data_IF_870588577931
#
_entry.id   IF_870588577931
#
_cell.length_a   1.000
_cell.length_b   1.000
_cell.length_c   1.000
_cell.angle_alpha   90.00
_cell.angle_beta   90.00
_cell.angle_gamma   90.00
#
_symmetry.space_group_name_H-M   'P 1'
#
loop_
_entity.id
_entity.type
_entity.pdbx_description
1 polymer ?
#
# COMPACT_ATOMS: atom_id res chain seq x y z
N UNK A 1 -27.98 -38.42 -6.11
CA UNK A 1 -28.57 -36.91 -7.00
C UNK A 1 -27.70 -36.05 -7.96
N UNK A 2 -27.26 -36.19 -8.75
CA UNK A 2 -26.08 -35.30 -9.13
C UNK A 2 -26.59 -34.55 -9.82
N UNK A 3 -26.69 -33.05 -9.29
CA UNK A 3 -27.03 -31.68 -10.50
C UNK A 3 -26.05 -31.07 -10.82
N UNK A 4 -25.60 -31.37 -12.18
CA UNK A 4 -25.00 -31.06 -13.07
C UNK A 4 -25.65 -29.27 -13.26
N UNK A 5 -24.64 -28.70 -13.78
CA UNK A 5 -25.16 -27.16 -13.75
C UNK A 5 -23.93 -26.32 -14.81
N UNK A 6 -24.03 -26.34 -15.68
CA UNK A 6 -23.13 -25.93 -17.10
C UNK A 6 -23.42 -24.89 -17.06
N UNK A 7 -22.60 -23.52 -16.61
CA UNK A 7 -22.66 -22.20 -17.15
C UNK A 7 -21.95 -22.23 -18.30
N UNK A 8 -22.33 -21.79 -19.45
CA UNK A 8 -21.73 -21.56 -20.54
C UNK A 8 -21.74 -20.08 -20.52
N UNK A 9 -20.15 -19.75 -20.19
CA UNK A 9 -20.13 -17.55 -20.96
C UNK A 9 -19.25 -17.23 -21.49
N UNK A 10 -19.67 -17.19 -22.68
CA UNK A 10 -19.08 -16.39 -23.99
C UNK A 10 -19.00 -15.42 -23.67
N UNK A 11 -18.66 -14.40 -23.43
CA UNK A 11 -17.85 -12.93 -23.68
C UNK A 11 -16.90 -12.91 -24.73
N UNK A 12 -17.21 -12.36 -26.16
CA UNK A 12 -16.03 -11.90 -26.63
C UNK A 12 -16.14 -10.37 -26.70
N UNK A 13 -15.16 -10.17 -26.26
CA UNK A 13 -14.72 -8.07 -26.78
C UNK A 13 -13.85 -7.81 -27.64
N UNK A 14 -14.54 -7.07 -28.85
CA UNK A 14 -13.36 -6.58 -29.72
C UNK A 14 -13.04 -4.93 -29.70
N UNK A 15 -11.79 -4.96 -28.78
CA UNK A 15 -11.23 -3.44 -28.98
C UNK A 15 -10.53 -3.28 -30.58
N UNK A 16 -11.17 -2.38 -31.29
CA UNK A 16 -10.36 -1.63 -32.02
C UNK A 16 -9.42 -0.16 -32.11
N UNK A 17 -8.27 0.00 -31.90
CA UNK A 17 -7.13 0.54 -31.54
C UNK A 17 -7.21 1.56 -32.94
N UNK A 18 -6.90 2.62 -32.79
CA UNK A 18 -6.36 3.83 -33.75
C UNK A 18 -6.50 5.35 -32.45
N UNK A 19 -4.82 6.05 -32.23
CA UNK A 19 -4.43 6.11 -32.77
C UNK A 19 -3.97 7.19 -33.13
N UNK A 20 -3.01 8.05 -32.71
CA UNK A 20 -1.64 9.12 -33.55
C UNK A 20 -2.47 10.48 -32.32
N UNK A 21 -1.66 11.27 -31.79
CA UNK A 21 -0.89 12.46 -31.75
C UNK A 21 0.28 13.13 -31.04
N UNK A 22 1.05 12.91 -32.54
CA UNK A 22 2.69 14.22 -31.87
C UNK A 22 2.29 15.79 -31.58
N UNK A 23 3.63 16.09 -31.01
CA UNK A 23 4.35 17.20 -31.13
C UNK A 23 4.00 18.06 -29.82
N UNK A 24 5.12 19.03 -29.32
CA UNK A 24 5.17 20.24 -28.73
C UNK A 24 6.97 20.27 -27.93
N UNK A 25 7.52 21.26 -28.25
CA UNK A 25 8.65 21.57 -27.77
C UNK A 25 9.14 23.03 -27.47
N UNK A 26 9.88 22.84 -26.43
CA UNK A 26 10.64 23.51 -25.94
C UNK A 26 10.80 25.03 -25.41
N UNK A 27 10.80 25.09 -23.91
CA UNK A 27 11.20 26.47 -22.84
C UNK A 27 12.50 26.65 -21.91
N UNK A 28 13.05 27.53 -22.82
CA UNK A 28 14.42 27.81 -22.29
C UNK A 28 14.27 28.92 -21.53
N UNK A 29 15.26 29.15 -20.40
CA UNK A 29 15.51 30.46 -20.00
C UNK A 29 14.61 31.23 -19.02
N UNK A 30 14.87 31.46 -17.36
CA UNK A 30 16.43 31.57 -17.05
C UNK A 30 15.67 32.91 -15.67
N UNK A 31 16.59 33.47 -14.81
CA UNK A 31 16.44 34.26 -13.58
C UNK A 31 16.11 33.96 -12.31
N UNK A 32 16.09 34.18 -10.99
CA UNK A 32 17.37 34.82 -10.98
C UNK A 32 17.87 34.77 -9.65
N UNK A 33 19.37 34.60 -9.07
CA UNK A 33 19.63 34.99 -7.78
C UNK A 33 19.27 36.06 -7.30
N UNK A 34 19.04 36.23 -5.74
CA UNK A 34 18.79 37.33 -5.02
C UNK A 34 19.61 37.25 -3.66
N UNK A 35 20.87 38.08 -3.37
CA UNK A 35 21.60 38.49 -2.26
C UNK A 35 20.96 38.09 -0.71
N UNK A 36 21.90 38.05 -0.07
CA UNK A 36 21.65 37.81 1.05
C UNK A 36 21.42 39.60 1.99
N UNK A 37 21.53 39.79 3.18
CA UNK A 37 22.73 39.65 4.21
C UNK A 37 22.87 39.37 5.47
N UNK A 38 23.52 38.65 6.10
CA UNK A 38 24.08 38.95 7.52
C UNK A 38 23.31 39.52 8.60
N UNK A 39 23.76 38.57 9.70
CA UNK A 39 24.21 38.87 11.10
C UNK A 39 23.03 39.41 12.25
N UNK A 40 22.65 38.59 13.42
CA UNK A 40 23.12 39.12 14.58
C UNK A 40 22.65 38.07 15.68
N UNK A 41 23.78 37.43 16.81
CA UNK A 41 23.32 36.77 18.06
C UNK A 41 23.53 37.57 19.65
N UNK A 42 23.64 37.30 20.71
CA UNK A 42 22.03 36.05 20.97
C UNK A 42 21.93 36.89 22.39
N UNK A 43 21.61 36.38 24.19
CA UNK A 43 20.61 35.99 24.21
C UNK A 43 19.98 37.47 25.98
N UNK A 44 18.88 37.51 26.65
CA UNK A 44 18.61 37.07 27.38
C UNK A 44 18.18 36.54 28.11
N UNK A 45 18.48 36.55 29.61
CA UNK A 45 17.76 35.55 30.71
C UNK A 45 17.31 36.49 31.68
N UNK A 46 15.77 36.59 32.38
CA UNK A 46 15.26 37.10 32.81
C UNK A 46 14.32 36.05 34.56
N UNK A 47 14.97 36.15 35.51
CA UNK A 47 14.04 35.04 36.83
C UNK A 47 13.11 35.95 37.15
N UNK A 48 12.07 35.18 37.75
CA UNK A 48 11.29 35.66 38.79
C UNK A 48 9.67 35.80 38.50
N UNK A 49 8.93 34.66 39.25
CA UNK A 49 8.29 33.90 40.19
C UNK A 49 6.82 34.96 40.33
N UNK A 50 5.69 34.02 40.11
CA UNK A 50 4.64 34.22 40.85
C UNK A 50 3.84 32.92 40.88
N UNK A 51 3.52 31.80 41.51
CA UNK A 51 2.95 30.99 41.59
C UNK A 51 1.25 30.87 41.12
N UNK A 52 0.63 30.20 40.41
CA UNK A 52 -0.66 29.66 40.31
C UNK A 52 -0.87 28.24 40.76
N UNK A 53 -1.19 27.68 41.83
CA UNK A 53 -1.58 26.70 42.09
C UNK A 53 -3.33 26.30 41.64
N UNK A 54 -3.00 26.06 40.35
CA UNK A 54 -4.92 25.28 40.04
C UNK A 54 -4.58 24.01 39.33
N UNK A 55 -5.03 23.02 40.31
CA UNK A 55 -5.15 21.52 41.02
C UNK A 55 -6.45 21.33 39.17
N UNK A 56 -6.09 19.91 38.81
CA UNK A 56 -7.07 19.11 37.69
C UNK A 56 -6.49 18.70 37.02
N UNK A 57 -5.80 18.74 36.15
CA UNK A 57 -6.01 17.82 34.86
C UNK A 57 -5.49 16.46 34.68
N UNK A 58 -5.39 15.45 35.70
CA UNK A 58 -5.24 13.71 35.87
C UNK A 58 -6.39 13.33 34.83
N UNK A 59 -7.09 14.21 33.27
CA UNK A 59 -7.61 13.06 32.85
C UNK A 59 -6.88 12.65 31.19
N UNK A 60 -6.10 11.42 31.65
CA UNK A 60 -5.95 10.59 30.43
C UNK A 60 -6.08 11.22 29.19
N UNK A 61 -4.70 11.70 28.71
CA UNK A 61 -4.26 11.12 27.12
C UNK A 61 -3.92 9.54 27.14
N UNK A 62 -5.09 8.84 27.41
CA UNK A 62 -5.47 7.99 26.62
C UNK A 62 -6.53 7.43 25.87
N UNK A 63 -6.37 7.45 24.70
CA UNK A 63 -7.57 7.44 23.58
C UNK A 63 -7.60 8.77 22.54
N UNK A 64 -6.95 8.75 22.44
CA UNK A 64 -6.58 9.32 20.55
C UNK A 64 -5.18 8.99 20.10
N UNK A 65 -5.50 7.17 19.18
CA UNK A 65 -4.88 6.96 18.34
C UNK A 65 -5.71 5.79 18.10
N UNK A 66 -7.36 5.34 18.38
CA UNK A 66 -7.85 3.65 17.75
C UNK A 66 -7.92 4.51 16.47
N UNK A 67 -7.29 5.18 15.62
CA UNK A 67 -7.41 4.74 14.35
C UNK A 67 -6.89 3.41 13.96
N UNK A 68 -7.43 2.91 13.39
CA UNK A 68 -6.83 1.72 12.86
C UNK A 68 -6.13 2.15 12.35
N UNK A 69 -4.99 1.64 12.52
CA UNK A 69 -3.27 2.43 11.73
C UNK A 69 -3.34 1.23 10.71
N UNK A 70 -4.22 1.77 9.30
CA UNK A 70 -4.35 1.28 8.04
C UNK A 70 -2.50 0.97 7.66
N UNK A 71 -2.65 -0.22 6.95
CA UNK A 71 -0.92 -0.22 6.88
C UNK A 71 -0.95 0.75 5.04
N UNK A 72 -0.36 1.71 5.05
CA UNK A 72 0.02 2.21 3.65
C UNK A 72 0.68 1.42 2.72
N UNK A 73 1.51 0.54 3.20
CA UNK A 73 2.62 -0.22 2.43
C UNK A 73 3.99 0.64 2.13
N UNK A 74 4.95 -0.26 1.87
CA UNK A 74 6.22 0.78 1.28
C UNK A 74 6.20 0.84 -0.41
N UNK A 75 6.91 1.85 -1.05
CA UNK A 75 7.02 2.50 -2.11
C UNK A 75 8.09 1.60 -2.69
N UNK A 76 7.62 0.96 -3.72
CA UNK A 76 8.65 -0.07 -4.42
C UNK A 76 8.09 -1.57 -4.00
N UNK A 77 9.52 -2.35 -5.27
CA UNK A 77 9.34 -3.48 -4.64
C UNK A 77 10.27 -4.08 -3.94
N UNK A 78 9.91 -5.55 -3.13
CA UNK A 78 10.45 -6.14 -2.20
C UNK A 78 12.00 -6.65 -2.83
N UNK A 79 13.18 -6.30 -2.26
CA UNK A 79 14.76 -6.85 -2.76
C UNK A 79 14.74 -7.98 -3.11
N UNK A 80 14.87 -8.83 -4.42
CA UNK A 80 14.99 -9.66 -4.47
C UNK A 80 13.43 -10.44 -4.52
N UNK A 81 12.52 -10.07 -4.62
CA UNK A 81 10.99 -10.46 -5.60
C UNK A 81 10.93 -11.14 -6.95
N UNK A 82 12.33 -11.02 -7.83
CA UNK A 82 12.25 -11.12 -9.08
C UNK A 82 11.49 -10.21 -10.21
N UNK A 83 9.98 -10.00 -9.50
CA UNK A 83 9.23 -9.45 -10.51
C UNK A 83 9.52 -7.83 -10.54
N UNK A 84 9.27 -7.23 -11.67
CA UNK A 84 9.43 -5.83 -11.96
C UNK A 84 8.00 -5.32 -11.67
N UNK A 85 8.32 -3.54 -11.93
CA UNK A 85 7.18 -2.78 -11.66
C UNK A 85 5.72 -3.06 -13.05
N UNK A 86 6.62 -3.31 -13.67
CA UNK A 86 5.63 -3.70 -15.00
C UNK A 86 5.07 -5.04 -14.94
N UNK A 87 5.42 -5.70 -14.30
CA UNK A 87 4.88 -7.10 -13.87
C UNK A 87 3.43 -6.61 -13.08
N UNK A 88 3.60 -5.83 -11.82
CA UNK A 88 2.86 -5.40 -10.63
C UNK A 88 1.42 -5.00 -11.68
N UNK A 89 2.02 -3.67 -12.74
CA UNK A 89 1.10 -3.00 -13.19
C UNK A 89 -0.10 -4.00 -14.45
N UNK A 90 0.73 -4.57 -14.82
CA UNK A 90 0.31 -5.65 -15.88
C UNK A 90 -0.74 -6.77 -15.63
N UNK A 91 -0.50 -7.87 -14.12
CA UNK A 91 -0.59 -8.35 -13.57
C UNK A 91 -1.44 -7.90 -12.89
N UNK A 92 -1.76 -6.54 -12.16
CA UNK A 92 -2.44 -6.36 -10.71
C UNK A 92 -2.51 -6.41 -9.76
N UNK A 93 -1.41 -7.62 -9.51
CA UNK A 93 -0.65 -7.83 -8.05
C UNK A 93 0.59 -8.77 -8.45
N UNK A 94 1.34 -9.02 -7.83
CA UNK A 94 2.09 -9.79 -7.26
C UNK A 94 2.50 -10.43 -6.12
N UNK A 95 2.16 -11.53 -5.12
CA UNK A 95 3.14 -12.14 -4.37
C UNK A 95 4.22 -12.64 -4.73
N UNK A 96 5.29 -12.58 -3.20
CA UNK A 96 6.18 -13.49 -3.35
C UNK A 96 6.90 -13.68 -2.11
N UNK A 97 7.79 -14.60 -1.19
CA UNK A 97 8.22 -15.15 -0.32
C UNK A 97 9.54 -14.07 0.17
N UNK A 98 9.37 -12.78 1.29
CA UNK A 98 10.13 -12.15 1.71
C UNK A 98 11.16 -12.98 2.86
N UNK A 99 10.72 -13.70 3.90
CA UNK A 99 11.40 -14.74 4.65
C UNK A 99 10.45 -15.54 4.88
N UNK A 100 10.61 -16.71 4.11
CA UNK A 100 10.11 -18.05 4.29
C UNK A 100 10.07 -18.76 5.57
N UNK A 101 9.04 -19.65 6.03
CA UNK A 101 7.90 -19.40 5.69
C UNK A 101 6.90 -18.43 6.36
N UNK A 102 7.64 -17.42 7.02
CA UNK A 102 6.99 -16.53 7.54
C UNK A 102 6.96 -15.08 7.68
N UNK A 103 7.24 -14.94 6.09
CA UNK A 103 6.59 -13.26 5.77
C UNK A 103 6.76 -13.51 4.19
N UNK A 104 5.24 -12.64 3.91
CA UNK A 104 4.84 -12.60 2.73
C UNK A 104 5.35 -10.94 2.02
N UNK A 105 5.69 -10.74 1.13
CA UNK A 105 5.25 -9.22 0.18
C UNK A 105 4.49 -9.73 -0.64
N UNK A 106 3.13 -8.85 -0.37
CA UNK A 106 1.93 -8.57 -1.64
C UNK A 106 2.60 -6.96 -2.42
N UNK A 107 2.38 -6.97 -3.40
CA UNK A 107 3.31 -5.72 -4.60
C UNK A 107 1.36 -5.39 -5.03
N UNK A 108 1.25 -4.07 -5.04
CA UNK A 108 -0.15 -3.68 -5.82
C UNK A 108 0.48 -2.53 -6.41
N UNK A 109 -0.25 -2.40 -8.39
CA UNK A 109 -0.15 -0.83 -8.23
C UNK A 109 -1.00 -0.44 -7.41
N UNK A 110 -0.07 1.02 -6.71
CA UNK A 110 -0.78 1.72 -6.14
C UNK A 110 -0.09 3.65 -6.82
N UNK A 111 -0.91 4.64 -6.11
CA UNK A 111 -0.65 6.08 -5.89
C UNK A 111 -0.18 5.81 -4.28
N UNK A 112 0.39 6.71 -3.76
CA UNK A 112 1.04 7.18 -2.84
C UNK A 112 -0.32 6.98 -1.51
N UNK A 113 -1.32 7.14 -2.28
CA UNK A 113 -2.89 7.57 -0.98
C UNK A 113 -4.01 6.24 -1.27
N UNK A 114 -3.47 5.25 -2.35
CA UNK A 114 -4.79 4.36 -2.50
C UNK A 114 -3.90 2.94 -2.14
N UNK A 115 -4.73 2.29 -1.12
CA UNK A 115 -5.08 0.58 -1.30
C UNK A 115 -4.34 0.29 0.02
N UNK A 116 -5.15 1.29 1.34
CA UNK A 116 -3.87 1.30 2.32
C UNK A 116 -4.64 -0.53 3.00
N UNK A 117 -3.86 -1.51 3.38
CA UNK A 117 -4.08 -2.77 4.20
C UNK A 117 -5.18 -2.72 5.79
N UNK A 118 -6.33 -2.95 5.66
CA UNK A 118 -7.10 -3.11 6.71
C UNK A 118 -7.12 -4.28 7.42
N UNK A 119 -7.13 -5.67 7.23
CA UNK A 119 -6.68 -6.46 7.58
C UNK A 119 -5.97 -7.73 7.15
N UNK A 120 -5.26 -9.06 8.02
CA UNK A 120 -4.68 -10.06 7.33
C UNK A 120 -5.04 -10.90 8.05
N UNK A 121 -5.69 -11.92 7.68
CA UNK A 121 -6.14 -13.18 8.59
C UNK A 121 -6.32 -14.75 8.04
N UNK A 122 -6.03 -15.92 8.45
CA UNK A 122 -6.22 -17.13 7.36
C UNK A 122 -7.52 -17.20 7.54
N UNK A 123 -8.41 -17.64 6.86
CA UNK A 123 -9.22 -18.03 5.80
C UNK A 123 -9.68 -19.73 6.11
N UNK A 124 -8.29 -20.34 6.14
CA UNK A 124 -7.87 -21.59 6.18
C UNK A 124 -6.68 -22.08 6.64
N UNK A 125 -6.35 -23.34 6.60
CA UNK A 125 -5.14 -23.99 6.81
C UNK A 125 -4.06 -23.55 5.62
N UNK A 126 -4.36 -23.63 4.90
CA UNK A 126 -3.58 -23.25 3.11
C UNK A 126 -4.14 -21.61 2.43
N UNK A 127 -5.01 -21.04 3.22
CA UNK A 127 -5.75 -19.86 2.83
C UNK A 127 -5.15 -18.38 3.40
N UNK A 128 -4.52 -17.47 3.03
CA UNK A 128 -5.00 -16.18 3.61
C UNK A 128 -5.56 -14.83 3.18
N UNK A 129 -6.14 -14.15 3.79
CA UNK A 129 -7.04 -12.93 3.47
C UNK A 129 -6.52 -12.16 3.78
N UNK A 130 -6.57 -11.10 2.64
CA UNK A 130 -5.97 -9.69 2.38
C UNK A 130 -7.03 -8.57 2.67
N UNK A 131 -7.12 -8.05 3.40
CA UNK A 131 -7.80 -6.77 2.84
C UNK A 131 -7.19 -5.46 2.47
N UNK A 132 -8.34 -4.55 1.46
CA UNK A 132 -7.16 -3.21 1.52
C UNK A 132 -9.05 -2.69 1.41
N UNK A 133 -8.96 -1.09 1.49
CA UNK A 133 -9.47 -0.23 1.63
C UNK A 133 -9.54 0.86 0.58
N UNK A 134 -9.97 1.59 -0.35
CA UNK A 134 -9.78 2.29 -1.30
C UNK A 134 -10.17 3.70 -0.80
N UNK A 135 -9.82 4.89 -0.92
CA UNK A 135 -9.74 5.96 -0.83
C UNK A 135 -11.02 6.14 -1.56
N UNK A 136 -11.57 7.01 -0.99
CA UNK A 136 -12.77 7.67 -1.95
C UNK A 136 -12.49 8.15 -4.05
N UNK A 137 -11.56 8.82 -4.04
CA UNK A 137 -10.82 8.44 -5.20
C UNK A 137 -9.09 8.27 -5.45
N UNK A 138 -9.52 7.26 -6.43
CA UNK A 138 -8.11 6.86 -6.73
C UNK A 138 -7.44 6.90 -8.04
N UNK A 139 -6.32 7.70 -8.54
CA UNK A 139 -5.95 8.14 -9.62
C UNK A 139 -5.50 6.85 -10.14
N UNK A 140 -5.30 6.47 -11.45
CA UNK A 140 -4.51 5.19 -12.56
C UNK A 140 -3.14 5.27 -12.12
N UNK A 141 -2.65 4.41 -11.28
CA UNK A 141 -1.87 3.52 -10.77
C UNK A 141 -0.41 3.49 -11.75
N UNK A 142 0.47 4.56 -11.59
CA UNK A 142 1.91 4.85 -12.20
C UNK A 142 3.17 3.93 -11.42
N UNK A 143 2.77 3.78 -10.04
CA UNK A 143 3.71 3.12 -8.88
C UNK A 143 3.50 1.53 -8.81
N UNK A 144 4.24 1.44 -7.62
CA UNK A 144 3.89 0.16 -6.77
C UNK A 144 4.31 0.29 -5.15
N UNK A 145 3.22 -0.35 -4.63
CA UNK A 145 3.49 -0.70 -3.00
C UNK A 145 3.31 -1.90 -2.44
N UNK A 146 3.96 -2.05 -1.33
CA UNK A 146 4.68 -3.62 -0.83
C UNK A 146 3.74 -3.49 0.40
N UNK A 147 3.14 -4.39 0.43
CA UNK A 147 2.77 -4.77 1.68
C UNK A 147 3.54 -6.20 2.38
N UNK A 148 3.82 -6.25 3.81
CA UNK A 148 4.99 -7.07 3.77
C UNK A 148 4.08 -7.73 5.10
N UNK A 149 3.75 -8.91 5.29
CA UNK A 149 2.53 -9.27 6.00
C UNK A 149 3.13 -10.90 6.21
N UNK A 150 3.10 -10.82 7.69
CA UNK A 150 3.15 -12.03 8.79
C UNK A 150 2.55 -13.28 8.35
N UNK A 151 2.58 -14.19 8.23
CA UNK A 151 1.70 -15.50 8.09
C UNK A 151 1.23 -15.82 9.71
N UNK A 152 0.18 -16.01 9.28
CA UNK A 152 -0.35 -16.72 10.98
C UNK A 152 -0.05 -17.47 11.05
N UNK A 153 0.49 -18.21 12.38
CA UNK A 153 0.83 -19.62 12.42
C UNK A 153 -0.03 -20.78 12.33
N UNK A 154 -1.52 -20.45 11.87
CA UNK A 154 -2.58 -21.60 11.85
C UNK A 154 -2.46 -21.85 10.33
N UNK A 155 -2.06 -21.10 9.34
CA UNK A 155 -0.78 -21.62 8.20
C UNK A 155 -0.14 -22.67 7.99
N UNK A 156 0.16 -23.40 6.80
CA UNK A 156 0.91 -24.32 6.41
C UNK A 156 1.45 -24.14 5.31
N UNK A 157 2.56 -23.13 5.33
CA UNK A 157 3.19 -22.55 4.14
C UNK A 157 4.10 -23.69 3.55
N UNK A 158 3.91 -24.74 4.12
CA UNK A 158 5.11 -25.79 3.27
C UNK A 158 4.18 -26.37 1.92
N UNK A 159 2.73 -26.33 1.95
CA UNK A 159 1.97 -26.85 0.85
C UNK A 159 2.07 -25.61 -0.32
N UNK A 160 2.40 -24.15 -0.07
CA UNK A 160 2.11 -22.92 -0.57
C UNK A 160 0.57 -22.50 -0.48
N UNK A 161 0.53 -21.21 -0.67
CA UNK A 161 -0.44 -20.45 -0.06
C UNK A 161 -0.93 -20.01 -0.81
N UNK A 162 -2.67 -19.93 -0.97
CA UNK A 162 -3.55 -19.02 -1.50
C UNK A 162 -3.97 -17.84 -0.88
N UNK A 163 -3.22 -17.02 -1.70
CA UNK A 163 -3.62 -14.96 -0.83
C UNK A 163 -4.70 -14.62 -1.47
N UNK A 164 -6.13 -14.53 -0.86
CA UNK A 164 -7.07 -13.60 -0.93
C UNK A 164 -7.07 -11.99 -1.02
N UNK A 165 -7.04 -11.70 -1.83
CA UNK A 165 -7.17 -10.41 -2.09
C UNK A 165 -8.53 -9.35 -2.42
N UNK A 166 -9.02 -8.96 -1.45
CA UNK A 166 -10.13 -8.21 -1.06
C UNK A 166 -10.38 -6.24 -0.89
N UNK A 167 -11.11 -6.09 -1.69
CA UNK A 167 -11.21 -4.43 -1.47
C UNK A 167 -10.15 -3.51 -2.07
N UNK A 168 -9.85 -4.06 -3.17
CA UNK A 168 -9.02 -3.46 -4.51
C UNK A 168 -10.40 -3.13 -5.82
N UNK A 169 -9.50 -3.11 -7.05
CA UNK A 169 -10.07 -3.51 -8.24
C UNK A 169 -10.68 -4.94 -8.50
N UNK A 170 -11.77 -5.29 -7.86
CA UNK A 170 -12.04 -6.43 -7.66
C UNK A 170 -11.20 -7.30 -7.07
N UNK A 171 -11.88 -8.61 -6.23
CA UNK A 171 -11.65 -9.95 -5.44
C UNK A 171 -10.81 -10.56 -6.39
N UNK A 172 -9.08 -11.05 -6.03
CA UNK A 172 -8.80 -11.59 -6.62
C UNK A 172 -7.88 -12.82 -6.08
N UNK A 173 -7.40 -13.78 -5.89
CA UNK A 173 -6.26 -15.05 -5.49
C UNK A 173 -5.13 -14.96 -6.00
N UNK A 174 -3.91 -14.87 -5.67
CA UNK A 174 -2.47 -15.29 -5.76
C UNK A 174 -2.15 -16.36 -4.83
N UNK A 175 -1.23 -16.99 -6.14
CA UNK A 175 -0.88 -18.62 -5.70
C UNK A 175 0.48 -18.13 -5.32
N UNK A 176 0.89 -18.74 -4.01
CA UNK A 176 2.26 -18.70 -3.52
C UNK A 176 3.03 -20.34 -3.44
N UNK A 177 3.63 -20.32 -4.18
CA UNK A 177 4.20 -22.14 -4.46
C UNK A 177 4.95 -21.67 -2.87
N UNK A 178 5.11 -23.17 -2.46
CA UNK A 178 6.27 -23.63 -1.61
C UNK A 178 7.21 -23.00 -1.75
N UNK A 179 7.93 -22.45 -0.85
CA UNK A 179 8.96 -21.87 -0.39
C UNK A 179 10.64 -22.67 -0.66
#
# INVERSE_FOLDING_TARGET
MPRTVTLTAALAAVLMAAGCGSVGTTGDAEHAAVDAPAATAPPTPGPEDAGSDASGAEQSALSADATMRLDAGSPGLPSGGGASVDDVLRLGAVASWLDAPDVIAVSLPATDRCWAMTDAAAESSTRLAVAFAEAEVCEEPAAVRTYEIEVPGDIDARGGIAVAITGVDGDFTLELPAP
#
